data_IF_060633361111
#
_entry.id   IF_060633361111
#
_cell.length_a   1.000
_cell.length_b   1.000
_cell.length_c   1.000
_cell.angle_alpha   90.00
_cell.angle_beta   90.00
_cell.angle_gamma   90.00
#
_symmetry.space_group_name_H-M   'P 1'
#
loop_
_entity.id
_entity.type
_entity.pdbx_description
1 polymer ?
#
# COMPACT_ATOMS: atom_id res chain seq x y z
N UNK A 1 -6.18 -20.55 -19.54
CA UNK A 1 -5.09 -20.27 -18.27
C UNK A 1 -4.84 -18.94 -18.24
N UNK A 2 -5.12 -18.21 -17.18
CA UNK A 2 -4.52 -16.85 -17.47
C UNK A 2 -3.08 -16.73 -17.14
N UNK A 3 -2.40 -16.17 -17.82
CA UNK A 3 -0.79 -15.95 -17.84
C UNK A 3 -0.23 -15.40 -16.14
N UNK A 4 1.03 -15.73 -15.54
CA UNK A 4 1.48 -15.30 -14.64
C UNK A 4 1.86 -14.04 -15.40
N UNK A 5 1.52 -12.99 -13.96
CA UNK A 5 1.29 -11.63 -14.35
C UNK A 5 2.89 -10.94 -13.28
N UNK A 6 3.64 -10.12 -13.61
CA UNK A 6 4.56 -9.83 -12.67
C UNK A 6 4.48 -8.13 -13.20
N UNK A 7 5.06 -7.66 -11.96
CA UNK A 7 5.29 -5.89 -12.35
C UNK A 7 6.43 -5.42 -11.45
N UNK A 8 7.19 -4.30 -12.26
CA UNK A 8 7.95 -3.74 -11.57
C UNK A 8 7.59 -2.40 -11.55
N UNK A 9 7.03 -1.41 -10.18
CA UNK A 9 6.15 -0.69 -9.85
C UNK A 9 7.31 0.47 -9.02
N UNK A 10 8.26 1.46 -10.09
CA UNK A 10 8.86 2.26 -9.10
C UNK A 10 8.01 3.59 -8.91
N UNK A 11 8.63 4.22 -7.78
CA UNK A 11 8.02 5.71 -7.83
C UNK A 11 9.18 6.82 -8.05
N UNK A 12 8.63 7.83 -9.20
CA UNK A 12 9.85 8.57 -9.74
C UNK A 12 10.12 9.59 -9.11
N UNK A 13 10.45 9.39 -8.03
CA UNK A 13 11.01 10.20 -6.65
C UNK A 13 12.62 10.17 -6.12
N UNK A 14 13.19 9.80 -7.33
CA UNK A 14 14.96 9.41 -7.54
C UNK A 14 15.49 8.86 -8.42
N UNK A 15 16.26 8.55 -8.58
CA UNK A 15 17.20 7.98 -9.52
C UNK A 15 16.97 6.44 -9.16
N UNK A 16 17.02 5.25 -9.99
CA UNK A 16 16.67 3.56 -9.76
C UNK A 16 18.38 3.47 -9.24
N UNK A 17 17.92 2.80 -8.32
CA UNK A 17 19.22 2.25 -7.74
C UNK A 17 19.54 0.55 -8.04
N UNK A 18 20.27 0.18 -7.51
CA UNK A 18 20.62 -1.41 -7.63
C UNK A 18 19.40 -2.22 -7.50
N UNK A 19 18.86 -1.93 -6.21
CA UNK A 19 17.70 -2.68 -5.70
C UNK A 19 16.73 -2.94 -6.74
N UNK A 20 16.52 -1.39 -7.03
CA UNK A 20 15.56 -1.59 -8.16
C UNK A 20 15.56 -2.06 -9.93
N UNK A 21 17.16 -2.33 -10.02
CA UNK A 21 17.60 -3.08 -10.93
C UNK A 21 17.51 -4.45 -11.33
N UNK A 22 17.47 -5.09 -9.78
CA UNK A 22 17.75 -6.39 -9.11
C UNK A 22 16.24 -6.82 -9.19
N UNK A 23 15.56 -6.06 -8.71
CA UNK A 23 14.08 -6.28 -8.81
C UNK A 23 13.32 -6.33 -10.38
N UNK A 24 13.22 -5.29 -11.24
CA UNK A 24 13.30 -5.09 -12.59
C UNK A 24 13.81 -6.55 -12.86
N UNK A 25 14.96 -7.15 -13.05
CA UNK A 25 15.74 -7.80 -13.85
C UNK A 25 15.01 -9.24 -13.92
N UNK A 26 14.50 -9.25 -11.81
CA UNK A 26 14.05 -11.05 -11.66
C UNK A 26 12.77 -10.84 -12.04
N UNK A 27 12.05 -9.97 -12.02
CA UNK A 27 10.69 -9.39 -12.88
C UNK A 27 10.80 -10.22 -13.99
N UNK A 28 11.51 -9.20 -15.41
CA UNK A 28 11.47 -10.13 -16.60
C UNK A 28 12.37 -11.71 -17.08
N UNK A 29 12.80 -11.73 -16.03
CA UNK A 29 13.78 -13.67 -15.54
C UNK A 29 12.57 -14.26 -15.35
N UNK A 30 11.90 -14.00 -14.43
CA UNK A 30 10.59 -15.00 -13.99
C UNK A 30 9.66 -14.46 -15.34
N UNK A 31 9.12 -13.96 -15.48
CA UNK A 31 8.25 -13.41 -17.28
C UNK A 31 8.29 -14.13 -17.98
N UNK A 32 9.35 -14.67 -18.23
CA UNK A 32 10.29 -14.62 -19.64
C UNK A 32 10.21 -16.29 -19.85
N UNK A 33 10.83 -16.88 -18.20
CA UNK A 33 10.81 -18.50 -18.08
C UNK A 33 9.51 -19.07 -18.04
N UNK A 34 8.26 -17.92 -17.41
CA UNK A 34 7.11 -18.81 -17.44
C UNK A 34 6.12 -18.75 -18.28
N UNK A 35 6.94 -17.71 -19.81
CA UNK A 35 5.87 -16.91 -20.46
C UNK A 35 4.84 -16.20 -20.58
N UNK A 36 5.20 -15.64 -19.32
CA UNK A 36 3.83 -14.81 -18.14
C UNK A 36 4.23 -13.31 -18.87
N UNK A 37 3.41 -12.46 -18.22
CA UNK A 37 3.62 -10.93 -18.39
C UNK A 37 4.52 -9.78 -17.58
N UNK A 38 4.85 -9.08 -17.82
CA UNK A 38 5.65 -7.93 -17.39
C UNK A 38 4.91 -6.91 -17.52
N UNK A 39 4.76 -6.20 -16.42
CA UNK A 39 4.04 -4.93 -16.12
C UNK A 39 4.93 -3.87 -15.94
N UNK A 40 4.88 -2.28 -15.98
CA UNK A 40 5.38 -1.56 -15.67
C UNK A 40 4.53 -0.73 -15.18
N UNK A 41 4.68 0.29 -14.14
CA UNK A 41 3.27 0.86 -13.18
C UNK A 41 4.46 1.92 -12.44
N UNK A 42 3.99 3.28 -12.75
CA UNK A 42 4.25 4.14 -12.19
C UNK A 42 3.88 4.37 -11.27
N UNK A 43 4.12 4.15 -10.10
CA UNK A 43 3.86 4.92 -8.61
C UNK A 43 4.37 6.24 -8.19
N UNK A 44 2.81 7.38 -8.97
CA UNK A 44 3.48 8.84 -8.92
C UNK A 44 2.47 9.52 -8.23
N UNK A 45 1.84 8.96 -6.80
CA UNK A 45 0.57 9.23 -6.42
C UNK A 45 1.08 10.49 -5.06
N UNK A 46 2.51 10.86 -5.71
CA UNK A 46 2.90 11.67 -4.51
C UNK A 46 3.64 12.62 -5.45
N UNK A 47 2.28 13.03 -6.01
CA UNK A 47 2.61 14.56 -6.77
C UNK A 47 3.74 15.83 -6.72
N UNK A 48 4.38 15.60 -5.24
CA UNK A 48 5.27 16.64 -5.09
C UNK A 48 6.42 16.31 -5.08
N UNK A 49 7.04 15.20 -4.48
CA UNK A 49 8.39 14.15 -4.78
C UNK A 49 8.52 13.57 -6.35
N UNK A 50 7.29 13.76 -6.91
CA UNK A 50 7.36 12.67 -8.20
C UNK A 50 7.73 13.24 -9.30
N UNK A 51 8.48 13.92 -10.18
CA UNK A 51 9.22 14.56 -11.44
C UNK A 51 9.07 14.01 -12.84
N UNK A 52 8.53 14.34 -13.88
CA UNK A 52 8.70 14.10 -15.11
C UNK A 52 10.47 13.70 -15.99
N UNK A 53 11.43 13.91 -15.03
CA UNK A 53 12.73 14.18 -14.89
C UNK A 53 13.00 12.76 -14.58
N UNK A 54 12.57 12.58 -13.17
CA UNK A 54 12.60 10.86 -12.50
C UNK A 54 12.26 9.83 -13.71
N UNK A 55 10.85 10.05 -14.38
CA UNK A 55 9.63 9.17 -14.57
C UNK A 55 10.33 9.21 -16.22
N UNK A 56 11.29 10.03 -16.92
CA UNK A 56 11.61 10.08 -17.80
C UNK A 56 13.48 9.33 -17.58
N UNK A 57 13.44 9.31 -16.31
CA UNK A 57 14.90 8.34 -15.92
C UNK A 57 14.52 6.97 -15.92
N UNK A 58 13.66 6.50 -15.50
CA UNK A 58 13.39 5.47 -15.14
C UNK A 58 13.10 4.83 -16.40
N UNK A 59 12.36 5.10 -17.38
CA UNK A 59 12.38 4.73 -18.92
C UNK A 59 13.88 4.41 -19.49
N UNK A 60 14.77 5.26 -19.25
CA UNK A 60 16.21 4.84 -19.73
C UNK A 60 16.58 4.35 -18.64
N UNK A 61 16.70 3.90 -18.33
CA UNK A 61 17.35 3.25 -17.17
C UNK A 61 16.59 1.78 -17.76
N UNK A 62 15.69 1.66 -17.69
CA UNK A 62 15.14 0.54 -18.12
C UNK A 62 15.17 -0.16 -19.31
N UNK A 63 15.20 0.82 -20.28
CA UNK A 63 15.90 0.54 -21.88
C UNK A 63 17.05 0.30 -22.06
N UNK A 64 17.99 0.83 -21.07
CA UNK A 64 19.26 0.64 -21.35
C UNK A 64 19.56 -0.72 -20.80
N UNK A 65 18.88 -1.13 -19.51
CA UNK A 65 19.03 -2.66 -19.40
C UNK A 65 18.68 -3.71 -19.94
N UNK A 66 17.63 -3.16 -21.35
CA UNK A 66 17.40 -3.89 -22.01
C UNK A 66 16.09 -4.92 -21.84
N UNK A 67 15.41 -3.88 -20.94
CA UNK A 67 14.03 -4.75 -20.23
C UNK A 67 12.71 -4.36 -21.16
N UNK A 68 11.91 -4.75 -21.40
CA UNK A 68 10.59 -5.09 -22.27
C UNK A 68 9.33 -5.19 -21.01
N UNK A 69 8.25 -4.11 -20.89
CA UNK A 69 7.32 -4.40 -20.60
C UNK A 69 6.22 -4.35 -21.25
N UNK A 70 4.94 -4.57 -20.94
CA UNK A 70 3.60 -4.54 -21.63
C UNK A 70 3.07 -2.99 -21.78
N UNK A 71 2.72 -2.37 -22.97
CA UNK A 71 2.09 -1.45 -23.05
C UNK A 71 0.61 -1.49 -23.30
N UNK A 72 -0.52 -0.35 -22.96
CA UNK A 72 0.31 1.09 -22.13
C UNK A 72 0.74 1.21 -20.52
N UNK A 73 1.97 1.15 -20.39
CA UNK A 73 1.87 1.72 -18.61
C UNK A 73 1.16 2.40 -17.98
N UNK A 74 0.74 2.14 -16.69
CA UNK A 74 -0.50 2.82 -15.75
C UNK A 74 0.63 3.93 -15.08
N UNK A 75 0.08 5.02 -14.73
CA UNK A 75 0.41 5.93 -14.05
C UNK A 75 -0.70 6.14 -13.12
N UNK A 76 -0.56 6.04 -11.45
CA UNK A 76 -1.18 6.19 -10.51
C UNK A 76 -1.97 7.70 -10.68
N UNK A 77 -1.07 8.63 -10.77
CA UNK A 77 -1.78 9.84 -10.70
C UNK A 77 -2.60 10.01 -11.87
N UNK A 78 -3.02 9.27 -12.96
CA UNK A 78 -3.71 9.17 -13.90
C UNK A 78 -5.19 8.47 -13.77
N UNK A 79 -5.12 7.80 -11.83
CA UNK A 79 -6.29 6.91 -11.84
C UNK A 79 -6.82 7.16 -10.57
N UNK A 80 -6.56 8.62 -9.83
CA UNK A 80 -7.49 8.96 -8.71
C UNK A 80 -8.13 9.04 -8.46
N UNK A 81 -9.99 8.74 -9.85
CA UNK A 81 -11.01 8.24 -9.45
C UNK A 81 -11.21 7.06 -9.32
N UNK A 82 -10.02 6.07 -9.88
CA UNK A 82 -10.23 4.76 -9.22
C UNK A 82 -10.49 4.13 -7.91
N UNK A 83 -9.35 5.17 -7.11
CA UNK A 83 -8.78 4.88 -6.06
C UNK A 83 -9.62 5.74 -5.01
N UNK A 84 -10.36 6.78 -5.22
CA UNK A 84 -11.22 7.56 -4.48
C UNK A 84 -12.86 6.68 -4.39
N UNK A 85 -13.08 6.22 -5.51
CA UNK A 85 -14.22 4.97 -5.38
C UNK A 85 -13.94 3.88 -4.76
N UNK A 86 -13.00 3.25 -4.86
CA UNK A 86 -12.71 2.29 -3.43
C UNK A 86 -12.78 2.71 -1.95
N UNK A 87 -12.10 3.90 -2.01
CA UNK A 87 -11.89 4.88 -0.83
C UNK A 87 -13.25 4.91 -0.18
N UNK A 88 -14.04 5.06 -1.22
CA UNK A 88 -15.89 5.75 -0.77
C UNK A 88 -16.67 4.47 -0.52
N UNK A 89 -16.15 3.30 -1.24
CA UNK A 89 -16.58 2.11 -0.78
C UNK A 89 -16.21 0.88 0.51
N UNK A 90 -15.05 1.77 0.48
CA UNK A 90 -14.61 1.40 2.16
C UNK A 90 -15.39 2.15 3.35
N UNK A 91 -15.43 3.30 3.14
CA UNK A 91 -16.43 4.39 4.01
C UNK A 91 -17.78 3.72 4.26
N UNK A 92 -18.27 3.60 2.95
CA UNK A 92 -20.02 3.09 3.01
C UNK A 92 -19.76 1.48 4.01
N UNK A 93 -18.72 0.46 4.03
CA UNK A 93 -18.75 -0.66 4.72
C UNK A 93 -18.38 -0.75 6.10
N UNK A 94 -18.24 0.26 6.18
CA UNK A 94 -17.41 1.12 7.91
C UNK A 94 -15.91 0.12 8.04
N UNK A 95 -15.42 0.16 7.13
CA UNK A 95 -13.94 -0.83 6.93
C UNK A 95 -13.14 0.41 7.50
N UNK A 96 -13.20 1.46 7.09
CA UNK A 96 -12.68 2.73 7.47
C UNK A 96 -12.97 3.62 8.35
N UNK A 97 -11.85 4.31 8.81
CA UNK A 97 -12.91 5.29 10.16
C UNK A 97 -11.73 6.62 9.78
N UNK A 98 -11.87 7.62 10.03
CA UNK A 98 -11.19 9.61 10.12
C UNK A 98 -10.35 9.23 11.39
N UNK A 99 -8.57 9.16 10.93
CA UNK A 99 -7.91 9.58 12.48
C UNK A 99 -7.43 11.17 12.55
N UNK A 100 -7.75 11.33 13.63
CA UNK A 100 -7.70 12.69 14.24
C UNK A 100 -6.40 13.57 14.53
N UNK A 101 -5.49 12.71 14.73
CA UNK A 101 -4.22 12.89 15.96
C UNK A 101 -3.24 13.39 15.26
N UNK A 102 -2.24 14.00 15.15
CA UNK A 102 -1.23 14.49 14.70
C UNK A 102 0.07 13.75 15.22
N UNK A 103 1.06 13.84 14.34
CA UNK A 103 1.87 12.83 14.74
C UNK A 103 2.51 13.14 16.30
N UNK A 104 2.56 14.29 16.51
CA UNK A 104 2.87 14.76 17.76
C UNK A 104 1.81 14.73 18.89
N UNK A 105 0.18 14.53 19.19
CA UNK A 105 -0.55 13.87 19.73
C UNK A 105 -0.64 12.61 19.83
N UNK A 106 0.18 11.43 18.49
CA UNK A 106 0.02 10.65 18.98
C UNK A 106 1.36 10.14 19.85
N UNK A 107 2.32 10.66 20.01
CA UNK A 107 3.68 10.46 20.70
C UNK A 107 3.47 11.10 22.27
N UNK A 108 2.52 12.24 21.94
CA UNK A 108 2.08 12.46 23.44
C UNK A 108 0.95 11.72 24.46
N UNK A 109 0.17 11.34 23.43
CA UNK A 109 -0.56 9.91 24.23
C UNK A 109 -0.21 9.08 24.30
N UNK A 110 0.54 8.36 23.71
CA UNK A 110 1.78 7.17 23.93
C UNK A 110 2.32 7.18 25.10
N UNK A 111 3.37 8.07 25.54
CA UNK A 111 4.10 8.67 26.16
C UNK A 111 3.40 8.72 27.44
N UNK A 112 2.17 9.28 27.79
CA UNK A 112 0.82 9.44 28.93
C UNK A 112 0.83 7.62 29.55
N UNK A 113 0.41 6.84 28.39
CA UNK A 113 0.18 5.85 28.49
C UNK A 113 1.43 4.95 29.23
N UNK A 114 2.44 5.01 28.37
CA UNK A 114 3.32 4.18 29.20
C UNK A 114 4.12 4.35 30.53
N UNK A 115 4.15 5.85 30.95
CA UNK A 115 4.13 6.03 32.42
C UNK A 115 2.97 5.91 33.42
N UNK A 116 2.54 5.00 33.28
CA UNK A 116 0.70 4.50 33.55
C UNK A 116 0.99 3.07 34.00
N UNK A 117 2.70 2.48 33.54
CA UNK A 117 2.67 1.42 33.54
C UNK A 117 1.97 0.23 32.62
N UNK A 118 1.73 0.56 31.14
CA UNK A 118 0.93 0.08 30.10
C UNK A 118 2.31 0.09 29.35
N UNK A 119 2.63 -1.08 29.11
CA UNK A 119 3.33 -1.31 27.65
C UNK A 119 2.71 -1.24 26.11
N UNK A 120 2.42 -0.10 25.16
CA UNK A 120 2.25 0.22 24.08
C UNK A 120 2.52 -0.68 23.08
N UNK A 121 1.21 -1.58 22.26
CA UNK A 121 1.28 -2.32 20.93
C UNK A 121 1.80 -1.58 20.32
N UNK A 122 3.40 -2.44 19.32
CA UNK A 122 4.16 -2.10 18.48
C UNK A 122 4.60 -2.90 17.38
N UNK A 123 4.54 -2.56 15.60
CA UNK A 123 4.45 -3.80 14.58
C UNK A 123 5.64 -4.38 15.03
N UNK A 124 5.56 -5.21 13.80
CA UNK A 124 7.00 -5.96 13.80
C UNK A 124 8.14 -5.06 13.75
N UNK A 125 8.45 -3.56 13.21
CA UNK A 125 9.19 -3.00 13.38
C UNK A 125 9.93 -1.79 14.39
N UNK A 126 9.36 -2.58 15.74
CA UNK A 126 8.73 -1.82 16.66
C UNK A 126 8.15 -0.20 17.16
N UNK A 127 7.43 0.00 16.06
CA UNK A 127 6.84 1.20 15.77
C UNK A 127 5.68 1.17 16.69
N UNK A 128 5.56 1.87 17.34
CA UNK A 128 3.94 2.16 18.63
C UNK A 128 2.86 2.27 17.22
N UNK A 129 1.57 1.36 17.70
CA UNK A 129 0.77 1.18 16.85
C UNK A 129 -0.21 2.13 17.13
N UNK A 130 -1.39 2.91 15.96
CA UNK A 130 -2.28 3.83 16.35
C UNK A 130 -3.29 3.77 17.36
N UNK A 131 -3.77 4.98 17.92
CA UNK A 131 -4.27 4.73 19.33
C UNK A 131 -6.17 4.40 18.61
N UNK A 132 -6.69 3.93 19.44
CA UNK A 132 -7.96 3.14 18.78
C UNK A 132 -8.93 4.34 19.37
N UNK A 133 -8.40 5.75 19.76
CA UNK A 133 -9.56 6.87 20.25
C UNK A 133 -10.56 7.05 19.48
N UNK A 134 -9.73 7.66 17.84
CA UNK A 134 -10.53 8.04 16.84
C UNK A 134 -11.44 6.61 16.56
N UNK A 135 -11.00 5.51 16.35
CA UNK A 135 -11.69 4.34 16.36
C UNK A 135 -12.69 3.82 16.90
N UNK A 136 -13.02 4.13 18.09
CA UNK A 136 -14.00 4.43 19.24
C UNK A 136 -15.14 5.37 19.13
N UNK A 137 -14.80 6.68 18.35
CA UNK A 137 -15.84 7.48 17.51
C UNK A 137 -16.67 6.84 17.42
N UNK A 138 -18.32 7.78 17.77
CA UNK A 138 -19.33 7.63 16.69
C UNK A 138 -19.47 8.01 15.41
N UNK A 139 -20.06 7.77 14.87
CA UNK A 139 -20.62 8.66 13.35
C UNK A 139 -20.51 9.57 13.42
N UNK A 140 -21.31 9.81 14.31
CA UNK A 140 -21.61 11.28 14.52
C UNK A 140 -21.02 12.71 15.25
N UNK A 141 -19.63 11.89 15.83
CA UNK A 141 -18.89 12.70 16.57
C UNK A 141 -17.41 12.60 15.17
N UNK A 142 -17.48 11.51 14.86
CA UNK A 142 -16.43 11.76 13.26
C UNK A 142 -17.20 12.61 12.16
N UNK A 143 -18.18 12.84 11.62
CA UNK A 143 -19.28 13.76 10.57
C UNK A 143 -18.70 15.10 11.21
N UNK A 144 -18.83 15.84 12.75
CA UNK A 144 -19.16 16.47 13.50
C UNK A 144 -17.57 17.35 13.03
N UNK A 145 -16.28 16.53 13.30
CA UNK A 145 -15.01 16.88 13.19
C UNK A 145 -14.83 17.42 12.00
N UNK A 146 -15.41 16.43 11.00
CA UNK A 146 -15.00 16.29 9.77
C UNK A 146 -16.10 17.68 8.94
N UNK A 147 -16.94 18.31 9.58
CA UNK A 147 -17.36 19.30 9.20
C UNK A 147 -16.62 20.59 10.05
N UNK A 148 -15.72 20.32 11.41
CA UNK A 148 -14.90 21.54 12.04
C UNK A 148 -13.72 21.55 11.29
N UNK A 149 -13.94 20.68 9.72
CA UNK A 149 -12.72 20.82 9.06
C UNK A 149 -10.73 20.43 9.76
N UNK A 150 -11.73 19.64 11.14
CA UNK A 150 -10.24 19.16 12.15
C UNK A 150 -9.69 18.48 10.60
N UNK A 151 -8.10 18.58 10.44
CA UNK A 151 -7.31 17.97 9.47
C UNK A 151 -7.59 16.02 10.02
N UNK A 152 -7.32 15.21 8.94
CA UNK A 152 -7.86 14.14 9.52
C UNK A 152 -6.76 13.00 7.89
N UNK A 153 -6.62 11.80 8.40
CA UNK A 153 -6.57 10.52 7.33
C UNK A 153 -7.56 9.48 7.66
N UNK A 154 -7.78 8.63 6.17
CA UNK A 154 -8.78 7.27 6.78
C UNK A 154 -7.44 6.40 7.11
N UNK A 155 -7.85 5.41 7.99
CA UNK A 155 -7.15 4.40 8.68
C UNK A 155 -7.58 3.52 7.95
N UNK A 156 -7.54 2.03 7.78
CA UNK A 156 -8.36 1.36 7.73
C UNK A 156 -8.48 0.24 9.03
N UNK A 157 -9.59 0.09 9.32
CA UNK A 157 -9.70 -0.79 10.41
C UNK A 157 -9.95 -1.81 10.09
N UNK A 158 -8.51 -2.41 10.51
CA UNK A 158 -8.31 -4.03 10.78
C UNK A 158 -8.07 -5.28 11.15
N UNK A 159 -9.25 -4.38 12.30
CA UNK A 159 -10.49 -5.85 12.82
C UNK A 159 -11.63 -5.81 12.24
N UNK A 160 -12.35 -5.07 12.06
CA UNK A 160 -13.38 -4.71 11.03
C UNK A 160 -13.29 -5.75 10.00
N UNK A 161 -12.18 -5.40 9.09
CA UNK A 161 -11.72 -5.78 7.61
C UNK A 161 -11.32 -7.71 8.07
N UNK A 162 -10.78 -8.00 8.78
CA UNK A 162 -10.67 -9.18 9.20
C UNK A 162 -11.59 -10.02 9.69
N UNK A 163 -12.84 -9.50 10.58
CA UNK A 163 -14.06 -10.06 10.78
C UNK A 163 -14.74 -10.13 9.13
N UNK A 164 -14.70 -9.21 8.44
CA UNK A 164 -15.27 -9.46 7.20
C UNK A 164 -14.95 -10.19 6.12
N UNK A 165 -13.27 -10.46 6.16
CA UNK A 165 -12.54 -11.62 5.21
C UNK A 165 -13.10 -12.96 6.24
N UNK A 166 -13.68 -12.91 7.40
CA UNK A 166 -13.79 -14.43 8.16
C UNK A 166 -13.05 -15.48 8.31
N UNK A 167 -11.85 -15.25 7.44
CA UNK A 167 -10.82 -16.16 7.21
C UNK A 167 -9.32 -15.68 7.68
N UNK A 168 -8.81 -16.78 8.19
CA UNK A 168 -7.15 -16.73 8.12
C UNK A 168 -6.69 -16.30 7.02
N UNK A 169 -5.62 -14.60 6.61
CA UNK A 169 -5.34 -14.32 5.72
C UNK A 169 -3.77 -15.68 5.26
N UNK A 170 -3.29 -15.88 4.02
CA UNK A 170 -1.66 -16.29 3.87
C UNK A 170 -1.37 -15.85 2.65
N UNK A 171 -0.50 -15.67 2.21
CA UNK A 171 0.23 -15.99 1.29
C UNK A 171 1.46 -17.20 0.72
N UNK A 172 1.19 -17.72 -0.70
CA UNK A 172 2.68 -18.23 -0.90
C UNK A 172 3.97 -17.90 -1.07
N UNK A 173 5.28 -17.81 -0.88
CA UNK A 173 6.15 -17.40 -0.92
C UNK A 173 6.96 -18.29 -1.44
N UNK A 174 7.74 -18.33 -2.97
CA UNK A 174 9.16 -18.82 -3.58
C UNK A 174 10.38 -18.73 -2.69
N UNK A 175 10.84 -20.37 -2.51
CA UNK A 175 12.07 -20.21 -1.73
C UNK A 175 13.19 -19.83 -2.74
N UNK A 176 13.05 -19.82 -3.54
CA UNK A 176 13.66 -19.30 -4.82
C UNK A 176 13.47 -18.82 -6.09
N UNK A 177 14.10 -18.58 -7.07
CA UNK A 177 14.01 -18.09 -8.38
C UNK A 177 13.31 -18.95 -9.27
N UNK A 178 13.42 -20.72 -8.59
CA UNK A 178 12.97 -21.70 -10.18
C UNK A 178 11.21 -21.48 -9.87
N UNK A 179 10.78 -20.51 -9.31
CA UNK A 179 9.00 -21.05 -8.98
C UNK A 179 8.64 -22.50 -8.41
N UNK A 180 9.59 -23.39 -8.00
CA UNK A 180 9.39 -25.27 -8.09
C UNK A 180 9.02 -25.44 -6.54
N UNK A 181 9.53 -24.56 -5.55
CA UNK A 181 9.08 -25.07 -3.95
C UNK A 181 8.24 -23.67 -3.68
N UNK A 182 7.06 -23.77 -2.61
CA UNK A 182 6.48 -22.55 -2.23
C UNK A 182 6.30 -22.99 -0.63
N UNK A 183 6.10 -21.70 -0.05
CA UNK A 183 6.07 -22.10 1.38
C UNK A 183 4.59 -21.14 1.76
N UNK A 184 3.67 -21.92 2.76
CA UNK A 184 2.46 -20.93 2.81
C UNK A 184 3.69 -20.13 4.03
N UNK A 185 2.78 -18.91 4.12
CA UNK A 185 3.34 -17.89 5.01
C UNK A 185 1.60 -17.15 5.82
N UNK A 186 1.75 -17.81 7.05
CA UNK A 186 0.49 -16.58 7.64
C UNK A 186 0.44 -15.17 7.55
N UNK A 187 -0.45 -14.44 7.03
CA UNK A 187 -0.76 -13.00 7.19
C UNK A 187 -1.23 -13.01 8.48
N UNK A 188 -0.55 -11.94 9.67
CA UNK A 188 -1.23 -11.51 10.68
C UNK A 188 -1.28 -9.73 10.52
N UNK A 189 -2.01 -9.38 9.78
CA UNK A 189 -2.15 -8.10 9.83
C UNK A 189 -2.29 -6.94 10.57
N UNK A 190 -3.04 -7.74 11.68
CA UNK A 190 -3.53 -7.06 13.55
C UNK A 190 -2.08 -6.82 14.14
N UNK A 191 -0.90 -7.58 13.43
CA UNK A 191 0.63 -7.25 14.61
C UNK A 191 1.03 -5.60 13.50
N UNK A 192 0.52 -5.21 12.55
CA UNK A 192 0.65 -3.68 11.89
C UNK A 192 -0.65 -2.91 12.30
N UNK A 193 -1.21 -2.94 12.99
CA UNK A 193 -2.70 -1.99 12.78
C UNK A 193 -2.96 -1.60 11.56
N UNK A 194 -3.59 -0.08 12.34
CA UNK A 194 -4.91 0.53 11.71
C UNK A 194 -3.68 1.50 10.88
N UNK A 195 -3.00 0.60 9.63
CA UNK A 195 -2.77 1.51 8.39
C UNK A 195 -3.33 2.64 7.48
N UNK A 196 -2.78 3.54 7.15
CA UNK A 196 -2.96 4.80 6.56
C UNK A 196 -3.52 4.35 5.41
N UNK A 197 -4.74 4.66 4.22
CA UNK A 197 -5.18 4.05 2.99
C UNK A 197 -5.59 5.24 2.59
N UNK A 198 -5.64 6.78 2.69
CA UNK A 198 -6.49 7.93 2.10
C UNK A 198 -5.90 9.25 3.00
N UNK A 199 -5.32 9.85 2.12
CA UNK A 199 -5.03 11.32 2.85
C UNK A 199 -6.08 12.64 2.84
N UNK A 200 -6.65 13.35 3.24
CA UNK A 200 -7.75 14.21 2.92
C UNK A 200 -6.91 14.99 1.25
N UNK A 201 -6.13 15.38 1.26
CA UNK A 201 -5.76 15.98 -0.17
C UNK A 201 -5.32 15.10 -1.13
N UNK A 202 -5.47 13.53 -0.79
CA UNK A 202 -4.87 12.01 -1.89
C UNK A 202 -5.31 11.47 -1.35
N UNK A 203 -6.65 10.99 -2.72
CA UNK A 203 -7.77 10.38 -2.43
C UNK A 203 -6.85 8.72 -2.08
N UNK A 204 -5.89 8.44 -1.58
CA UNK A 204 -5.24 7.13 -1.52
C UNK A 204 -3.84 7.51 -0.90
N UNK A 205 -3.42 6.17 -0.61
CA UNK A 205 -2.14 5.92 0.01
C UNK A 205 -1.45 4.87 -0.95
N UNK A 206 0.09 4.41 -0.38
CA UNK A 206 0.71 3.47 -1.70
C UNK A 206 -0.16 2.29 -1.03
N UNK A 207 -0.42 1.48 0.18
CA UNK A 207 -1.18 0.87 0.25
C UNK A 207 -2.70 0.38 -0.50
N UNK A 208 -2.87 1.35 -0.21
CA UNK A 208 -4.64 1.42 -0.78
C UNK A 208 -3.82 1.20 -2.67
N UNK A 209 -3.28 2.36 -3.12
CA UNK A 209 -2.75 2.48 -4.68
C UNK A 209 -2.61 0.93 -5.15
N UNK A 210 -1.80 0.22 -4.75
CA UNK A 210 -0.72 -0.76 -5.28
C UNK A 210 -2.11 -1.99 -4.71
N UNK A 211 -2.28 -2.21 -3.89
CA UNK A 211 -3.33 -3.28 -4.06
C UNK A 211 -4.90 -3.02 -5.29
N UNK A 212 -5.16 -2.01 -5.07
CA UNK A 212 -6.20 -1.64 -6.36
C UNK A 212 -5.81 -2.32 -7.67
N UNK A 213 -4.21 -1.86 -8.18
CA UNK A 213 -3.95 -1.83 -9.36
C UNK A 213 -3.32 -3.48 -9.80
N UNK A 214 -2.89 -3.99 -8.71
CA UNK A 214 -2.41 -5.53 -8.77
C UNK A 214 -3.18 -6.41 -8.71
N UNK A 215 -4.76 -6.07 -8.52
CA UNK A 215 -6.00 -6.42 -8.24
C UNK A 215 -6.79 -6.35 -9.97
N UNK A 216 -7.10 -4.49 -10.21
CA UNK A 216 -6.86 -4.44 -11.52
C UNK A 216 -6.34 -5.12 -12.56
N UNK A 217 -5.04 -5.08 -12.45
CA UNK A 217 -3.80 -5.64 -13.83
C UNK A 217 -3.78 -7.29 -13.54
N UNK A 218 -4.26 -7.30 -12.89
CA UNK A 218 -4.54 -8.84 -12.89
C UNK A 218 -2.91 -9.77 -12.24
N UNK A 219 -2.19 -8.94 -11.51
CA UNK A 219 -0.83 -9.12 -10.98
C UNK A 219 -1.26 -10.75 -9.96
N UNK A 220 -0.21 -11.45 -10.39
CA UNK A 220 -0.29 -12.62 -9.54
C UNK A 220 0.99 -13.21 -8.69
N UNK A 221 2.02 -12.25 -9.08
CA UNK A 221 3.67 -12.55 -8.47
C UNK A 221 4.18 -11.03 -8.11
N UNK A 222 4.55 -10.90 -7.11
CA UNK A 222 4.66 -9.62 -6.25
C UNK A 222 5.95 -9.77 -5.74
#
# INVERSE_FOLDING_TARGET
MTLLTFRFAPSPNGELHLGHAYSALLNQKLASATGGRLLLRIEDIDTTRCTPEFEAGIFRDLEWLGLGWEQPVRRQSEHFSDYQAVLDRLISEELVYPAFMSRGEIRAFIADRERRDRDWPRDPDGVPLYPAVDKALTMKERQQRMAENVPFAWRLDVDAAMARVGTGLSWLEFSDESLSATRTIEARPQDWGDVIVARREIPTSYHLAVVVDDALQGVSHV
#
